data_IF_553971912986
#
_entry.id   IF_553971912986
#
_cell.length_a   1.000
_cell.length_b   1.000
_cell.length_c   1.000
_cell.angle_alpha   90.00
_cell.angle_beta   90.00
_cell.angle_gamma   90.00
#
_symmetry.space_group_name_H-M   'P 1'
#
loop_
_entity.id
_entity.type
_entity.pdbx_description
1 polymer ?
#
# COMPACT_ATOMS: atom_id res chain seq x y z
N UNK A 1 -0.22 5.08 -27.89
CA UNK A 1 1.05 5.62 -27.44
C UNK A 1 1.04 5.17 -26.06
N UNK A 2 2.25 4.29 -25.19
CA UNK A 2 2.21 3.73 -24.03
C UNK A 2 3.55 5.39 -23.40
N UNK A 3 2.31 6.06 -22.87
CA UNK A 3 3.59 7.51 -22.92
C UNK A 3 4.52 5.98 -21.50
N UNK A 4 5.86 6.51 -21.80
CA UNK A 4 6.72 5.92 -20.54
C UNK A 4 6.38 6.19 -19.13
N UNK A 5 5.87 5.13 -17.79
CA UNK A 5 5.86 5.52 -17.18
C UNK A 5 6.92 6.79 -16.69
N UNK A 6 6.63 7.76 -16.04
CA UNK A 6 7.46 8.54 -15.33
C UNK A 6 8.40 7.96 -14.26
N UNK A 7 10.04 7.98 -14.08
CA UNK A 7 10.74 7.16 -13.42
C UNK A 7 9.96 7.23 -12.19
N UNK A 8 9.48 8.51 -11.65
CA UNK A 8 8.84 9.06 -10.43
C UNK A 8 7.56 8.46 -9.42
N UNK A 9 6.98 7.80 -10.82
CA UNK A 9 6.20 6.87 -10.35
C UNK A 9 6.34 5.45 -9.96
N UNK A 10 7.47 5.35 -10.35
CA UNK A 10 8.34 3.58 -9.40
C UNK A 10 8.51 3.88 -8.56
N UNK A 11 8.89 5.06 -7.74
CA UNK A 11 9.24 5.72 -6.14
C UNK A 11 7.94 5.41 -5.61
N UNK A 12 6.75 6.00 -6.01
CA UNK A 12 5.67 6.15 -5.56
C UNK A 12 5.11 4.72 -5.42
N UNK A 13 5.12 3.65 -6.70
CA UNK A 13 5.15 1.89 -6.47
C UNK A 13 5.53 1.27 -5.48
N UNK A 14 6.86 1.25 -5.03
CA UNK A 14 8.05 0.83 -4.46
C UNK A 14 7.38 1.08 -3.08
N UNK A 15 7.26 2.23 -2.84
CA UNK A 15 6.95 3.12 -1.01
C UNK A 15 5.52 2.74 -0.86
N UNK A 16 4.49 2.17 -1.58
CA UNK A 16 2.99 1.75 -1.56
C UNK A 16 3.49 0.10 -1.37
N UNK A 17 4.06 -0.87 -1.84
CA UNK A 17 4.07 -2.21 -1.61
C UNK A 17 4.62 -2.27 -0.20
N UNK A 18 6.56 -1.77 -0.08
CA UNK A 18 6.74 -1.25 1.26
C UNK A 18 5.62 -0.83 2.63
N UNK A 19 4.57 -0.03 2.13
CA UNK A 19 3.36 0.24 3.33
C UNK A 19 2.44 -0.92 3.32
N UNK A 20 2.03 -1.63 1.90
CA UNK A 20 1.09 -2.79 1.88
C UNK A 20 1.57 -4.01 2.95
N UNK A 21 2.89 -4.63 2.63
CA UNK A 21 3.45 -5.42 3.35
C UNK A 21 3.48 -5.26 4.58
N UNK A 22 3.90 -4.32 5.56
CA UNK A 22 4.52 -3.85 6.79
C UNK A 22 2.72 -4.05 7.09
N UNK A 23 1.45 -3.23 6.61
CA UNK A 23 0.29 -3.16 7.66
C UNK A 23 -0.02 -4.62 7.46
N UNK A 24 -0.26 -5.34 5.95
CA UNK A 24 -0.94 -6.35 6.21
C UNK A 24 -0.49 -7.33 6.86
N UNK A 25 1.40 -7.47 7.36
CA UNK A 25 1.79 -8.78 8.45
C UNK A 25 1.21 -8.14 9.39
N UNK A 26 1.42 -6.37 10.03
CA UNK A 26 0.70 -6.32 11.14
C UNK A 26 -0.93 -6.00 11.53
N UNK A 27 -1.50 -5.81 11.04
CA UNK A 27 -2.95 -6.17 10.70
C UNK A 27 -3.46 -7.69 11.06
N UNK A 28 -2.63 -8.92 10.33
CA UNK A 28 -3.18 -10.11 10.13
C UNK A 28 -2.33 -10.48 11.88
N UNK A 29 -1.23 -9.79 12.53
CA UNK A 29 -1.12 -10.29 13.71
C UNK A 29 -1.86 -9.55 15.10
N UNK A 30 -2.12 -8.72 14.18
CA UNK A 30 -3.48 -7.78 15.80
C UNK A 30 -4.79 -8.54 15.52
N UNK A 31 -4.99 -9.02 14.07
CA UNK A 31 -6.31 -9.81 14.13
C UNK A 31 -6.57 -11.07 13.75
N UNK A 32 -5.94 -11.96 14.32
CA UNK A 32 -5.07 -13.60 13.83
C UNK A 32 -6.24 -14.85 13.67
N UNK A 33 -7.61 -14.12 13.56
CA UNK A 33 -8.70 -15.30 13.72
C UNK A 33 -9.77 -14.30 12.73
N UNK A 34 -9.43 -13.07 11.96
CA UNK A 34 -10.57 -12.08 11.23
C UNK A 34 -9.41 -11.98 9.84
N UNK A 35 -8.87 -12.59 8.97
CA UNK A 35 -7.76 -12.01 8.28
C UNK A 35 -8.15 -11.59 7.46
N UNK A 36 -9.50 -11.39 6.27
CA UNK A 36 -10.09 -11.07 5.31
C UNK A 36 -10.48 -9.51 5.93
N UNK A 37 -11.10 -9.08 7.52
CA UNK A 37 -10.71 -7.89 8.10
C UNK A 37 -9.82 -7.60 7.95
N UNK A 38 -8.44 -8.18 8.45
CA UNK A 38 -7.40 -7.35 8.28
C UNK A 38 -6.95 -6.77 7.01
N UNK A 39 -7.44 -7.63 6.04
CA UNK A 39 -6.89 -6.86 4.38
C UNK A 39 -7.85 -5.77 4.17
N UNK A 40 -9.02 -5.76 4.49
CA UNK A 40 -10.01 -4.84 4.93
C UNK A 40 -9.39 -3.51 4.95
N UNK A 41 -8.66 -3.26 6.05
CA UNK A 41 -8.75 -2.53 6.76
C UNK A 41 -7.29 -1.74 6.27
N UNK A 42 -5.81 -3.07 6.29
CA UNK A 42 -5.06 -2.62 5.60
C UNK A 42 -5.03 -1.69 3.96
N UNK A 43 -6.45 -2.36 3.60
CA UNK A 43 -6.42 -1.78 2.04
C UNK A 43 -6.65 -0.09 2.20
N UNK A 44 -8.21 0.48 3.38
CA UNK A 44 -8.05 1.09 3.98
C UNK A 44 -7.04 2.26 4.02
N UNK A 45 -6.13 1.30 4.91
CA UNK A 45 -4.89 2.63 5.51
C UNK A 45 -4.08 2.46 4.20
N UNK A 46 -3.86 1.67 3.54
CA UNK A 46 -3.29 2.25 2.32
C UNK A 46 -3.48 3.42 1.34
N UNK A 47 -4.84 3.07 0.90
CA UNK A 47 -5.54 4.17 0.08
C UNK A 47 -5.20 5.37 1.08
N UNK A 48 -5.84 5.64 2.24
CA UNK A 48 -5.59 6.91 3.26
C UNK A 48 -4.57 7.74 3.16
N UNK A 49 -3.49 6.59 3.21
CA UNK A 49 -1.65 7.16 3.59
C UNK A 49 -1.51 7.72 1.80
N UNK A 50 -2.10 6.64 0.70
CA UNK A 50 -1.27 7.51 -0.43
C UNK A 50 -1.91 8.75 -0.77
N UNK A 51 -3.16 9.11 -0.72
CA UNK A 51 -3.79 10.32 -0.32
C UNK A 51 -3.47 11.20 -0.19
N UNK A 52 -3.43 10.90 1.38
CA UNK A 52 -3.03 11.59 2.62
C UNK A 52 -1.89 12.78 2.17
N UNK A 53 -0.61 11.97 1.59
CA UNK A 53 0.45 12.38 0.87
C UNK A 53 0.00 13.06 -0.36
N UNK A 54 -0.60 13.34 -1.43
CA UNK A 54 -0.94 14.00 -2.74
C UNK A 54 -1.68 15.39 -1.68
N UNK A 55 -2.63 14.79 -1.46
CA UNK A 55 -3.58 16.12 -0.46
C UNK A 55 -2.65 16.84 0.67
N UNK A 56 -1.77 16.38 1.24
CA UNK A 56 -0.34 17.31 1.75
C UNK A 56 0.46 17.88 1.30
N UNK A 57 0.58 17.60 -0.12
CA UNK A 57 1.48 18.17 -1.18
C UNK A 57 0.47 18.98 -2.07
N UNK A 58 -0.88 19.42 -2.35
CA UNK A 58 -1.62 19.67 -2.92
C UNK A 58 -1.31 21.38 -1.66
N UNK A 59 -1.86 21.03 -0.43
CA UNK A 59 -2.45 22.15 1.21
C UNK A 59 -1.24 22.68 1.12
N UNK A 60 0.39 22.26 0.92
CA UNK A 60 1.50 23.08 1.75
C UNK A 60 2.02 23.46 0.21
N UNK A 61 1.89 22.71 -0.69
CA UNK A 61 3.08 23.03 -1.99
C UNK A 61 4.27 22.77 -1.73
N UNK A 62 4.55 21.69 -1.09
CA UNK A 62 5.65 21.22 -1.12
C UNK A 62 5.31 19.63 -1.64
N UNK A 63 6.16 19.73 -2.53
CA UNK A 63 6.30 18.35 -3.68
C UNK A 63 5.13 19.03 -5.18
N UNK A 64 5.55 17.87 -5.55
CA UNK A 64 4.35 18.00 -7.14
C UNK A 64 3.48 17.33 -6.68
N UNK A 65 2.13 18.12 -7.14
CA UNK A 65 0.51 17.35 -6.67
C UNK A 65 0.32 16.75 -7.88
N UNK A 66 0.37 14.96 -7.74
CA UNK A 66 -0.10 14.63 -9.37
C UNK A 66 -0.82 13.03 -8.24
N UNK A 67 -2.53 13.21 -8.50
CA UNK A 67 -3.06 12.19 -8.02
C UNK A 67 -2.29 10.64 -8.73
N UNK A 68 -1.86 10.63 -10.01
CA UNK A 68 -1.29 9.59 -10.38
C UNK A 68 -0.25 9.19 -9.60
N UNK A 69 0.20 9.72 -8.14
CA UNK A 69 1.33 9.37 -7.25
C UNK A 69 0.94 8.39 -6.47
N UNK A 70 -0.32 8.88 -6.29
CA UNK A 70 -1.41 7.84 -5.15
C UNK A 70 -1.52 6.93 -5.53
N UNK A 71 -2.49 6.97 -7.16
CA UNK A 71 -3.13 5.75 -7.62
C UNK A 71 -1.49 4.27 -7.71
N UNK A 72 -0.49 4.98 -8.42
CA UNK A 72 1.22 4.22 -8.33
C UNK A 72 1.34 3.49 -6.99
N UNK A 73 0.86 3.83 -5.85
CA UNK A 73 1.34 3.92 -4.20
C UNK A 73 0.27 2.98 -4.09
N UNK A 74 -1.06 3.31 -4.22
CA UNK A 74 -2.12 2.17 -4.12
C UNK A 74 -1.98 0.60 -4.46
N UNK A 75 -1.76 0.74 -5.82
CA UNK A 75 -1.42 -0.46 -6.39
C UNK A 75 0.07 -0.69 -5.90
N UNK A 76 1.02 -0.15 -6.19
CA UNK A 76 2.20 -0.66 -5.37
C UNK A 76 1.68 -1.92 -3.89
N UNK A 77 0.74 -1.21 -2.96
CA UNK A 77 0.50 -1.49 -2.11
C UNK A 77 -0.84 -2.79 -1.69
N UNK A 78 -1.54 -2.87 -2.68
CA UNK A 78 -2.13 -3.99 -3.05
C UNK A 78 -0.89 -5.60 -3.67
N UNK A 79 -0.26 -5.02 -4.37
CA UNK A 79 1.03 -5.52 -4.67
C UNK A 79 1.56 -6.44 -3.44
N UNK A 80 1.88 -5.30 -2.72
CA UNK A 80 2.57 -5.41 -1.24
C UNK A 80 1.50 -6.26 -0.03
N UNK A 81 0.72 -5.84 -0.28
CA UNK A 81 -0.40 -6.72 1.00
C UNK A 81 -0.59 -8.43 0.35
N UNK A 82 -0.47 -8.73 -1.00
CA UNK A 82 -0.09 -10.34 -1.35
C UNK A 82 1.15 -10.78 -0.87
N UNK A 83 2.32 -9.75 -0.65
CA UNK A 83 3.55 -10.26 -0.27
C UNK A 83 3.27 -10.56 1.09
N UNK A 84 2.81 -9.71 1.93
CA UNK A 84 2.12 -9.47 3.52
C UNK A 84 1.89 -11.06 3.75
N UNK A 85 1.11 -11.43 2.94
CA UNK A 85 0.04 -12.59 2.90
C UNK A 85 0.83 -14.00 2.91
N UNK A 86 1.65 -14.01 1.93
CA UNK A 86 2.58 -15.00 1.78
C UNK A 86 3.47 -14.95 2.80
N UNK A 87 3.98 -14.03 3.59
CA UNK A 87 5.04 -13.75 4.69
C UNK A 87 4.34 -14.58 5.97
N UNK A 88 2.83 -14.34 6.04
CA UNK A 88 2.36 -14.64 6.98
C UNK A 88 1.69 -16.09 6.99
N UNK A 89 1.41 -16.74 5.75
CA UNK A 89 1.25 -18.37 5.64
C UNK A 89 2.62 -19.21 5.85
N UNK A 90 3.88 -18.11 5.54
CA UNK A 90 5.52 -18.81 5.41
C UNK A 90 5.76 -19.15 6.92
N UNK A 91 5.29 -17.99 7.63
CA UNK A 91 6.31 -17.86 8.90
C UNK A 91 5.33 -17.79 10.24
N UNK A 92 4.27 -17.17 9.98
CA UNK A 92 3.12 -16.80 11.19
C UNK A 92 2.33 -18.15 11.18
N UNK A 93 2.33 -19.44 10.19
CA UNK A 93 1.44 -20.64 10.05
C UNK A 93 0.51 -21.05 10.05
N UNK A 94 -0.08 -19.21 9.26
CA UNK A 94 -1.18 -18.89 9.42
C UNK A 94 -2.00 -19.91 8.63
N UNK A 95 -3.59 -20.51 8.88
CA UNK A 95 -4.07 -21.41 7.79
C UNK A 95 -4.94 -20.68 7.45
N UNK A 96 -5.61 -20.23 6.13
CA UNK A 96 -6.70 -19.60 5.65
C UNK A 96 -7.96 -20.99 5.80
#
# INVERSE_FOLDING_TARGET
MFKKIAPDKWKHFYAGTLLGVIFQIIDIWLFPNQPFLSTIITLVIVIIISYGFELFSKITGFGIYDIMDAVASIIGGIVGMGAGWAVAIAFLHYKI
#
